data_IF_356076011867
#
_entry.id   IF_356076011867
#
_cell.length_a   1.000
_cell.length_b   1.000
_cell.length_c   1.000
_cell.angle_alpha   90.00
_cell.angle_beta   90.00
_cell.angle_gamma   90.00
#
_symmetry.space_group_name_H-M   'P 1'
#
loop_
_entity.id
_entity.type
_entity.pdbx_description
1 polymer ?
#
# COMPACT_ATOMS: atom_id res chain seq x y z
N UNK A 1 22.96 7.15 -0.87
CA UNK A 1 21.87 6.37 -0.38
C UNK A 1 20.69 7.24 -1.30
N UNK A 2 19.79 6.26 -1.82
CA UNK A 2 18.59 6.70 -2.57
C UNK A 2 16.97 7.53 -1.88
N UNK A 3 16.83 8.42 -2.27
CA UNK A 3 15.78 9.15 -1.79
C UNK A 3 14.46 8.38 -2.42
N UNK A 4 13.56 8.08 -1.71
CA UNK A 4 12.32 7.36 -2.17
C UNK A 4 11.49 8.67 -2.51
N UNK A 5 11.55 9.66 -2.65
CA UNK A 5 10.96 10.83 -3.37
C UNK A 5 10.38 10.92 -4.47
N UNK A 6 11.26 10.22 -5.67
CA UNK A 6 11.01 9.80 -6.86
C UNK A 6 10.27 8.63 -7.13
N UNK A 7 9.56 7.77 -5.92
CA UNK A 7 8.89 6.82 -6.34
C UNK A 7 7.55 7.04 -6.22
N UNK A 8 7.14 7.94 -6.60
CA UNK A 8 5.46 8.61 -6.60
C UNK A 8 5.61 9.41 -8.17
N UNK A 9 4.71 9.31 -8.71
CA UNK A 9 2.96 8.58 -8.34
C UNK A 9 2.93 7.45 -8.85
N UNK A 10 2.71 6.20 -8.71
CA UNK A 10 2.72 5.15 -9.18
C UNK A 10 0.99 4.87 -9.88
N UNK A 11 1.21 4.39 -11.61
CA UNK A 11 0.08 4.04 -12.33
C UNK A 11 0.15 2.84 -12.62
N UNK A 12 -1.33 1.97 -12.43
CA UNK A 12 -1.42 0.86 -13.30
C UNK A 12 -2.84 1.07 -13.85
N UNK A 13 -2.93 -0.05 -15.01
CA UNK A 13 -4.47 -0.33 -15.24
C UNK A 13 -5.89 0.30 -15.05
N UNK A 14 -6.30 0.28 -13.51
CA UNK A 14 -7.15 0.94 -12.32
C UNK A 14 -6.71 1.87 -11.86
N UNK A 15 -5.47 1.69 -11.33
CA UNK A 15 -5.11 3.02 -9.93
C UNK A 15 -4.03 3.85 -10.13
N UNK A 16 -4.38 4.99 -9.02
CA UNK A 16 -3.53 5.71 -8.97
C UNK A 16 -3.40 5.75 -7.70
N UNK A 17 -1.47 5.62 -7.39
CA UNK A 17 -1.24 5.30 -5.96
C UNK A 17 0.09 7.22 -6.08
N UNK A 18 0.13 7.33 -4.38
CA UNK A 18 0.52 8.20 -4.69
C UNK A 18 0.89 8.23 -2.92
N UNK A 19 1.84 9.23 -2.30
CA UNK A 19 1.76 9.09 -0.58
C UNK A 19 0.24 9.45 0.02
N UNK A 20 0.16 9.45 0.79
CA UNK A 20 -1.08 9.48 1.75
C UNK A 20 -1.41 11.16 1.52
N UNK A 21 -0.28 11.79 1.90
CA UNK A 21 -0.23 13.40 1.82
C UNK A 21 -1.08 14.03 0.84
N UNK A 22 -0.78 13.04 -0.25
CA UNK A 22 -1.55 13.89 -2.01
C UNK A 22 -2.96 13.59 -1.77
N UNK A 23 -3.48 13.12 -1.00
CA UNK A 23 -5.06 12.56 -0.87
C UNK A 23 -5.85 13.29 0.00
N UNK A 24 -6.83 13.67 -0.44
CA UNK A 24 -8.02 14.18 1.22
C UNK A 24 -7.80 13.49 1.84
N UNK A 25 -7.17 14.48 3.59
CA UNK A 25 -7.96 13.66 4.66
C UNK A 25 -8.88 13.16 5.28
N UNK A 26 -9.75 13.55 4.79
CA UNK A 26 -11.16 13.21 5.19
C UNK A 26 -11.38 11.66 4.18
N UNK A 27 -10.83 11.44 3.20
CA UNK A 27 -10.71 10.18 2.38
C UNK A 27 -9.97 9.26 3.36
N UNK A 28 -9.04 9.33 3.93
CA UNK A 28 -8.51 8.84 4.76
C UNK A 28 -8.92 7.75 6.09
N UNK A 29 -9.30 9.58 6.03
CA UNK A 29 -10.52 9.32 7.66
C UNK A 29 -11.30 8.15 7.99
N UNK A 30 -11.94 7.99 6.51
CA UNK A 30 -13.11 7.42 6.20
C UNK A 30 -12.76 6.16 5.86
N UNK A 31 -11.64 5.64 5.27
CA UNK A 31 -11.21 4.53 4.87
C UNK A 31 -10.83 3.91 6.71
N UNK A 32 -9.94 4.55 7.44
CA UNK A 32 -9.59 3.91 8.66
C UNK A 32 -10.99 3.73 9.24
N UNK A 33 -11.76 4.81 9.69
CA UNK A 33 -13.28 4.02 9.94
C UNK A 33 -14.20 3.19 9.53
N UNK A 34 -13.90 2.66 8.31
CA UNK A 34 -14.52 1.65 7.56
C UNK A 34 -13.83 0.03 8.62
N UNK A 35 -12.42 0.26 8.88
CA UNK A 35 -11.81 -0.80 9.95
C UNK A 35 -12.09 -0.67 11.36
N UNK A 36 -11.88 0.33 11.81
CA UNK A 36 -11.81 0.87 12.91
C UNK A 36 -13.06 1.96 13.33
N UNK A 37 -13.83 1.81 13.74
CA UNK A 37 -14.85 3.02 14.22
C UNK A 37 -14.61 3.99 15.45
N UNK A 38 -13.43 3.54 16.00
CA UNK A 38 -12.80 4.51 16.80
C UNK A 38 -11.66 5.76 16.17
N UNK A 39 -11.47 5.18 14.59
CA UNK A 39 -10.64 6.24 14.24
C UNK A 39 -11.48 7.38 14.01
N UNK A 40 -10.73 8.67 13.86
CA UNK A 40 -10.44 10.06 13.65
C UNK A 40 -9.57 10.96 13.27
N UNK A 41 -9.61 12.11 13.17
CA UNK A 41 -8.59 13.19 12.40
C UNK A 41 -6.99 12.86 13.41
N UNK A 42 -6.88 12.79 14.22
CA UNK A 42 -5.79 12.88 15.44
C UNK A 42 -5.12 11.13 15.29
N UNK A 43 -6.06 10.45 15.63
CA UNK A 43 -5.09 8.93 15.27
C UNK A 43 -4.82 8.80 13.47
N UNK A 44 -5.93 9.28 12.08
CA UNK A 44 -5.56 9.17 11.28
C UNK A 44 -4.31 10.08 10.62
N UNK A 45 -3.99 11.31 11.68
CA UNK A 45 -2.94 12.42 11.01
C UNK A 45 -1.91 11.57 11.78
N UNK A 46 -1.87 10.67 12.96
CA UNK A 46 -0.93 9.95 13.57
C UNK A 46 0.00 9.19 12.32
N UNK A 47 -1.00 8.73 12.41
CA UNK A 47 -0.85 7.21 11.55
C UNK A 47 -0.01 8.07 10.14
N UNK A 48 -0.17 8.69 9.37
CA UNK A 48 0.06 9.57 8.24
C UNK A 48 1.15 10.18 8.23
N UNK A 49 1.49 10.57 9.66
CA UNK A 49 2.69 11.14 9.92
C UNK A 49 3.76 10.40 10.46
N UNK A 50 3.81 8.85 10.76
CA UNK A 50 4.00 7.31 10.91
C UNK A 50 4.90 7.07 9.96
N UNK A 51 4.03 7.08 9.13
CA UNK A 51 4.07 6.59 7.44
C UNK A 51 5.09 7.39 6.67
N UNK A 52 4.94 8.57 6.82
CA UNK A 52 5.58 9.77 6.29
C UNK A 52 7.71 9.53 6.75
N UNK A 53 7.09 9.10 7.95
CA UNK A 53 8.63 9.06 8.79
C UNK A 53 9.19 7.77 8.24
N UNK A 54 8.53 7.15 8.04
CA UNK A 54 9.34 5.53 7.53
C UNK A 54 9.90 6.15 6.37
N UNK A 55 9.17 6.75 5.46
CA UNK A 55 9.75 7.19 3.86
C UNK A 55 10.68 7.61 3.51
N UNK A 56 10.21 8.38 4.51
CA UNK A 56 11.77 9.33 5.00
C UNK A 56 13.06 8.51 5.88
N UNK A 57 12.72 7.68 6.31
CA UNK A 57 13.72 7.22 7.07
C UNK A 57 14.38 5.73 6.49
N UNK A 58 13.64 4.81 4.57
CA UNK A 58 13.80 4.50 4.40
C UNK A 58 13.72 3.43 4.79
N UNK A 59 12.56 3.14 5.91
CA UNK A 59 12.26 2.00 6.16
C UNK A 59 11.41 1.16 5.58
N UNK A 60 10.48 1.61 5.00
CA UNK A 60 9.21 1.23 4.50
C UNK A 60 8.53 2.50 3.16
N UNK A 61 7.56 2.07 2.66
CA UNK A 61 7.09 2.64 1.34
C UNK A 61 5.20 2.14 1.69
N UNK A 62 4.80 3.44 1.58
CA UNK A 62 3.29 3.29 1.61
C UNK A 62 2.88 4.17 1.08
N UNK A 63 1.90 3.56 -0.04
CA UNK A 63 0.99 4.70 -0.97
C UNK A 63 -0.58 4.60 -0.59
N UNK A 64 -1.50 5.70 -0.82
CA UNK A 64 -2.97 5.07 -0.98
C UNK A 64 -3.02 5.08 -2.59
N UNK A 65 -4.07 4.09 -2.36
CA UNK A 65 -4.72 3.94 -3.68
C UNK A 65 -5.97 4.04 -3.91
N UNK A 66 -5.83 5.12 -4.99
CA UNK A 66 -6.86 5.85 -5.61
C UNK A 66 -7.61 5.24 -7.11
N UNK A 67 -9.03 4.51 -6.96
CA UNK A 67 -9.24 4.22 -8.18
C UNK A 67 -9.89 5.01 -9.38
N UNK A 68 -9.15 4.60 -10.38
CA UNK A 68 -8.85 5.94 -11.48
C UNK A 68 -10.30 6.02 -12.41
N UNK A 69 -10.92 5.12 -12.15
CA UNK A 69 -12.37 5.24 -12.92
C UNK A 69 -13.90 6.10 -11.91
N UNK A 70 -13.56 5.73 -10.52
CA UNK A 70 -14.83 6.28 -9.54
C UNK A 70 -13.28 7.73 -9.04
N UNK A 71 -12.55 7.22 -8.81
CA UNK A 71 -11.76 8.37 -8.21
C UNK A 71 -11.51 8.31 -6.15
N UNK A 72 -12.51 7.28 -5.91
CA UNK A 72 -12.77 7.04 -4.94
C UNK A 72 -11.62 6.20 -4.08
N UNK A 73 -10.98 6.80 -2.97
CA UNK A 73 -9.70 6.53 -2.08
C UNK A 73 -10.07 4.44 -1.85
N UNK A 74 -9.67 3.71 -2.04
CA UNK A 74 -9.78 1.93 -1.85
C UNK A 74 -9.12 1.19 -0.40
N UNK A 75 -7.80 2.34 -0.37
CA UNK A 75 -6.72 1.74 0.93
C UNK A 75 -4.78 2.01 0.43
N UNK A 76 -4.50 1.04 0.60
CA UNK A 76 -2.89 1.64 0.90
C UNK A 76 -2.54 0.32 0.44
N UNK A 77 -0.84 0.50 -0.12
CA UNK A 77 -0.18 -0.50 -0.31
C UNK A 77 1.03 -0.04 -0.63
N UNK A 78 1.87 -1.11 -0.26
CA UNK A 78 3.35 -0.83 -0.23
C UNK A 78 4.25 -2.05 0.23
N UNK A 79 5.26 -1.73 0.81
CA UNK A 79 6.46 -2.29 1.53
C UNK A 79 6.80 -1.76 2.87
N UNK A 80 6.96 -2.81 3.80
CA UNK A 80 7.15 -2.60 4.98
C UNK A 80 8.80 -3.49 5.09
N UNK A 81 9.30 -2.97 6.22
CA UNK A 81 10.32 -3.61 7.36
C UNK A 81 11.79 -3.87 6.21
N UNK A 82 11.92 -2.65 5.23
CA UNK A 82 12.43 -2.57 4.39
C UNK A 82 14.53 -2.61 4.61
N UNK A 83 14.32 -2.94 5.64
CA UNK A 83 16.04 -3.03 6.28
C UNK A 83 16.15 -4.15 6.85
N UNK A 84 14.97 -5.33 6.79
CA UNK A 84 15.45 -6.50 7.06
C UNK A 84 15.60 -7.25 5.44
N UNK A 85 15.74 -8.48 5.98
CA UNK A 85 15.92 -9.53 4.87
C UNK A 85 14.74 -10.12 4.05
N UNK A 86 13.69 -9.51 4.94
CA UNK A 86 12.29 -10.23 4.44
C UNK A 86 11.46 -9.59 4.49
N UNK A 87 11.36 -7.77 3.42
CA UNK A 87 10.29 -6.97 3.74
C UNK A 87 9.11 -7.72 3.30
N UNK A 88 7.84 -6.91 3.90
CA UNK A 88 6.67 -7.06 3.99
C UNK A 88 6.04 -6.79 2.94
N UNK A 89 5.46 -7.52 2.00
CA UNK A 89 4.53 -6.98 0.75
C UNK A 89 3.04 -6.46 1.19
N UNK A 90 2.46 -5.10 1.73
CA UNK A 90 1.65 -4.86 2.18
C UNK A 90 0.27 -4.51 1.30
N UNK A 91 -0.88 -5.32 1.66
CA UNK A 91 -2.19 -4.46 0.76
C UNK A 91 -2.86 -4.26 1.84
N UNK A 92 -3.74 -3.45 2.01
CA UNK A 92 -5.04 -3.35 2.48
C UNK A 92 -6.01 -2.30 2.07
N UNK A 93 -7.33 -3.01 1.61
CA UNK A 93 -8.21 -2.03 0.45
C UNK A 93 -9.19 -2.82 0.83
N UNK A 94 -9.92 -1.98 0.13
CA UNK A 94 -11.86 -2.18 0.95
C UNK A 94 -12.40 -1.89 -0.81
N UNK A 95 -14.14 -3.00 -0.89
CA UNK A 95 -14.45 -2.54 -1.80
C UNK A 95 -13.90 -2.50 -3.48
N UNK A 96 -13.25 -3.61 -3.62
CA UNK A 96 -12.46 -3.92 -4.76
C UNK A 96 -12.94 -5.32 -5.17
N UNK A 97 -12.69 -5.36 -6.52
CA UNK A 97 -13.03 -7.03 -6.80
C UNK A 97 -11.25 -7.74 -6.46
N UNK A 98 -11.53 -9.11 -6.69
CA UNK A 98 -10.17 -9.69 -6.09
C UNK A 98 -9.55 -9.93 -7.44
N UNK A 99 -9.49 -9.49 -8.75
CA UNK A 99 -8.73 -9.42 -9.61
C UNK A 99 -8.08 -7.65 -9.73
N UNK A 100 -8.74 -6.77 -8.94
CA UNK A 100 -8.29 -5.64 -9.01
C UNK A 100 -7.28 -5.58 -7.70
N UNK A 101 -6.96 -6.37 -6.72
CA UNK A 101 -6.25 -6.59 -5.55
C UNK A 101 -5.25 -7.42 -6.32
N UNK A 102 -5.82 -8.17 -6.92
CA UNK A 102 -4.25 -8.88 -7.55
C UNK A 102 -3.81 -8.19 -8.18
N UNK A 103 -4.46 -7.22 -9.29
CA UNK A 103 -3.43 -6.36 -9.48
C UNK A 103 -2.42 -5.29 -9.32
N UNK A 104 -2.81 -4.93 -7.73
CA UNK A 104 -2.15 -4.03 -6.66
C UNK A 104 -0.86 -5.00 -6.42
N UNK A 105 -1.75 -6.16 -5.89
CA UNK A 105 -0.35 -7.36 -5.50
C UNK A 105 0.73 -7.23 -6.17
N UNK A 106 0.62 -7.99 -7.58
CA UNK A 106 2.16 -7.68 -8.43
C UNK A 106 2.30 -6.73 -8.94
N UNK A 107 1.54 -5.90 -8.92
CA UNK A 107 2.68 -4.53 -9.36
C UNK A 107 3.68 -3.69 -7.82
N UNK A 108 3.15 -5.06 -6.40
CA UNK A 108 4.13 -4.15 -5.77
C UNK A 108 5.21 -4.91 -5.72
N UNK A 109 4.48 -6.68 -5.84
CA UNK A 109 6.08 -7.25 -5.95
C UNK A 109 7.00 -7.00 -7.25
N UNK A 110 6.10 -6.40 -7.96
CA UNK A 110 7.69 -6.41 -9.34
C UNK A 110 8.02 -4.94 -8.99
N UNK A 111 7.40 -4.22 -8.34
CA UNK A 111 8.29 -3.30 -7.62
C UNK A 111 9.38 -3.26 -6.49
N UNK A 112 9.07 -4.45 -5.58
CA UNK A 112 10.18 -5.52 -5.02
C UNK A 112 11.49 -6.20 -5.70
N UNK A 113 10.65 -6.72 -6.72
CA UNK A 113 12.07 -7.59 -7.65
C UNK A 113 13.16 -6.19 -7.82
N UNK A 114 12.45 -5.43 -8.92
CA UNK A 114 13.44 -4.04 -9.35
C UNK A 114 14.06 -3.40 -8.41
N UNK A 115 14.07 -3.60 -6.98
CA UNK A 115 14.59 -2.27 -6.33
C UNK A 115 15.54 -3.76 -5.39
N UNK A 116 14.61 -4.54 -4.84
CA UNK A 116 15.46 -5.65 -3.64
C UNK A 116 15.33 -6.56 -3.97
N UNK A 117 16.09 -7.10 -5.63
CA UNK A 117 15.61 -8.21 -5.92
C UNK A 117 16.33 -9.79 -4.99
N UNK A 118 17.31 -9.40 -4.06
CA UNK A 118 17.84 -10.07 -3.37
C UNK A 118 17.11 -10.87 -2.27
N UNK A 119 15.88 -9.90 -1.92
CA UNK A 119 15.67 -10.21 -0.48
C UNK A 119 14.18 -10.82 -0.90
N UNK A 120 13.70 -11.18 0.53
CA UNK A 120 12.38 -12.22 0.06
C UNK A 120 11.34 -11.71 0.76
N UNK A 121 10.45 -11.42 0.03
CA UNK A 121 9.21 -10.85 0.37
C UNK A 121 8.53 -11.69 1.75
N UNK A 122 7.62 -11.36 2.55
CA UNK A 122 6.52 -12.01 2.72
C UNK A 122 5.26 -11.03 2.25
N UNK A 123 4.13 -11.55 2.92
CA UNK A 123 2.76 -10.93 2.73
C UNK A 123 2.12 -10.43 4.08
N UNK A 124 1.16 -9.13 3.81
CA UNK A 124 0.18 -8.71 4.54
C UNK A 124 -0.59 -8.36 3.58
N UNK A 125 -1.67 -9.02 3.56
CA UNK A 125 -2.70 -8.70 2.79
C UNK A 125 -4.24 -8.95 3.45
N UNK A 126 -4.99 -7.79 3.12
CA UNK A 126 -6.49 -7.98 3.21
C UNK A 126 -7.20 -7.01 2.02
N UNK A 127 -7.96 -7.78 1.69
CA UNK A 127 -8.85 -9.16 2.34
C UNK A 127 -7.73 -10.14 1.64
N UNK A 128 -7.88 -11.07 2.54
CA UNK A 128 -7.28 -12.40 2.30
C UNK A 128 -8.19 -13.89 1.53
N UNK A 129 -8.40 -13.83 0.51
CA UNK A 129 -9.54 -15.23 -0.07
C UNK A 129 -8.30 -16.52 -0.40
N UNK A 130 -9.01 -17.62 -0.68
CA UNK A 130 -8.00 -19.07 -1.37
C UNK A 130 -7.47 -18.66 -2.80
N UNK A 131 -8.10 -17.59 -3.71
CA UNK A 131 -7.83 -17.15 -4.63
C UNK A 131 -6.17 -16.66 -4.81
N UNK A 132 -6.56 -15.57 -4.04
CA UNK A 132 -5.33 -14.60 -3.90
C UNK A 132 -4.44 -15.00 -2.96
N UNK A 133 -4.52 -16.15 -2.10
CA UNK A 133 -3.65 -17.13 -1.54
C UNK A 133 -2.80 -17.75 -2.34
N UNK A 134 -3.55 -18.36 -3.03
CA UNK A 134 -2.76 -19.63 -4.11
C UNK A 134 -2.10 -18.40 -5.41
N UNK A 135 -2.36 -17.04 -5.48
CA UNK A 135 -1.57 -16.30 -6.74
C UNK A 135 -0.51 -16.25 -5.64
N UNK A 136 -0.67 -15.34 -4.79
CA UNK A 136 0.33 -15.32 -3.52
C UNK A 136 1.90 -16.55 -3.73
N UNK A 137 1.24 -17.85 -3.52
CA UNK A 137 1.99 -18.67 -3.44
C UNK A 137 2.37 -19.22 -4.18
N UNK A 138 2.58 -18.74 -5.92
CA UNK A 138 2.99 -18.77 -7.60
C UNK A 138 3.72 -17.65 -7.82
N UNK A 139 3.80 -16.68 -6.82
CA UNK A 139 4.68 -15.48 -6.70
C UNK A 139 6.26 -15.91 -6.80
#
# INVERSE_FOLDING_TARGET
MRSFEGLRPIITEHFYMDWLTEFKLQSVIDFQKQQDEKADIMSTSNFINAIMNDIMSQKGLLWGVMDKETKHFVGVAGISNLQSDSPIVYVNVLNISTDSELELIRRIVQFKHLYWPDKTAQFNISPLNDEIKAAIDAL
#
